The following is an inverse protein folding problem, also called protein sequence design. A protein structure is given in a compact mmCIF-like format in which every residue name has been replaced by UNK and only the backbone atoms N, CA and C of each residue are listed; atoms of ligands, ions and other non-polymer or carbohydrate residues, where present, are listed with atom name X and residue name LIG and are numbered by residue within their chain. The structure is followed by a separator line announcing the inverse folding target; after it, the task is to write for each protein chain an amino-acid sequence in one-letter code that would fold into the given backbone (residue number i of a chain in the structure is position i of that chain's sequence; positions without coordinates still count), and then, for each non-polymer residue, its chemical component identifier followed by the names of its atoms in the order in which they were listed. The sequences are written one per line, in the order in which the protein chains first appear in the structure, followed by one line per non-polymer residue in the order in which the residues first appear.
data_IF_661409291604
#
_entry.id   IF_661409291604
#
_cell.length_a   1.000
_cell.length_b   1.000
_cell.length_c   1.000
_cell.angle_alpha   90.00
_cell.angle_beta   90.00
_cell.angle_gamma   90.00
#
_symmetry.space_group_name_H-M   'P 1'
#
loop_
_entity.id
_entity.type
_entity.pdbx_description
1 polymer ?
#
# COMPACT_ATOMS: atom_id res chain seq x y z
N UNK A 1 15.33 -0.76 39.12
CA UNK A 1 14.60 -0.90 37.33
C UNK A 1 14.05 -2.31 37.57
N UNK A 2 12.28 -2.74 37.23
CA UNK A 2 11.98 -3.64 37.50
C UNK A 2 12.43 -4.33 36.19
N UNK A 3 12.57 -6.04 35.64
CA UNK A 3 12.77 -6.60 34.69
C UNK A 3 12.16 -6.26 33.58
N UNK A 4 10.62 -5.73 33.99
CA UNK A 4 9.93 -5.55 32.69
C UNK A 4 10.27 -4.08 32.28
N UNK A 5 10.67 -3.41 33.55
CA UNK A 5 11.07 -1.97 32.91
C UNK A 5 12.29 -2.09 31.38
N UNK A 6 13.32 -2.61 32.18
CA UNK A 6 14.17 -3.16 31.55
C UNK A 6 13.77 -3.75 29.64
N UNK A 7 12.97 -4.45 29.61
CA UNK A 7 12.25 -5.41 28.71
C UNK A 7 11.66 -4.01 27.55
N UNK A 8 10.81 -3.24 28.16
CA UNK A 8 10.53 -2.46 27.59
C UNK A 8 11.25 -1.49 27.12
N UNK A 9 11.69 -0.98 27.51
CA UNK A 9 12.92 0.11 27.14
C UNK A 9 13.98 -0.35 26.03
N UNK A 10 14.26 -2.18 26.04
CA UNK A 10 15.02 -2.17 24.87
C UNK A 10 14.05 -2.62 23.60
N UNK A 11 12.62 -2.79 24.15
CA UNK A 11 11.89 -3.29 22.81
C UNK A 11 11.89 -1.68 22.34
N UNK A 12 11.79 -0.52 22.54
CA UNK A 12 11.12 0.75 22.23
C UNK A 12 12.54 1.11 21.28
N UNK A 13 13.66 0.78 22.11
CA UNK A 13 14.63 1.10 21.82
C UNK A 13 15.53 0.41 19.83
N UNK A 14 15.18 -0.74 20.11
CA UNK A 14 14.38 -1.24 18.96
C UNK A 14 13.83 -0.66 18.08
N UNK A 15 12.98 -0.17 18.21
CA UNK A 15 11.73 -0.03 17.50
C UNK A 15 12.22 1.72 16.88
N UNK A 16 12.96 2.05 17.54
CA UNK A 16 13.03 3.74 17.41
C UNK A 16 14.70 3.20 16.03
N UNK A 17 15.24 2.01 16.30
CA UNK A 17 16.20 1.88 15.50
C UNK A 17 15.41 1.34 14.39
N UNK A 18 14.79 1.08 14.14
CA UNK A 18 14.04 0.41 12.87
C UNK A 18 13.35 1.07 12.04
N UNK A 19 12.83 2.32 12.99
CA UNK A 19 11.98 3.72 11.76
C UNK A 19 13.14 4.30 11.42
N UNK A 20 14.19 4.27 11.88
CA UNK A 20 15.06 5.65 11.52
C UNK A 20 16.03 4.64 10.64
N UNK A 21 15.87 3.66 10.52
CA UNK A 21 16.82 2.85 9.22
C UNK A 21 15.58 2.66 8.30
N UNK A 22 14.86 2.50 8.09
CA UNK A 22 13.08 2.20 7.27
C UNK A 22 12.95 3.28 6.71
N UNK A 23 13.41 5.17 7.85
CA UNK A 23 13.11 6.43 6.68
C UNK A 23 14.32 6.55 5.93
N UNK A 24 15.52 6.32 6.34
CA UNK A 24 17.45 6.28 5.77
C UNK A 24 16.65 5.27 4.69
N UNK A 25 15.91 4.06 4.36
CA UNK A 25 15.90 3.47 3.10
C UNK A 25 14.89 4.27 2.31
N UNK A 26 13.85 4.48 2.81
CA UNK A 26 13.09 5.67 2.08
C UNK A 26 13.76 6.86 1.63
N UNK A 27 14.61 7.52 2.20
CA UNK A 27 14.95 8.43 1.76
C UNK A 27 16.10 8.26 0.18
N UNK A 28 16.94 6.92 0.80
CA UNK A 28 17.66 6.82 -0.78
C UNK A 28 16.87 5.78 -1.69
N UNK A 29 15.44 5.32 -1.63
CA UNK A 29 14.85 4.84 -2.70
C UNK A 29 14.11 6.03 -3.13
N UNK A 30 13.73 7.17 -2.88
CA UNK A 30 13.45 8.49 -3.12
C UNK A 30 14.39 9.27 -4.04
N UNK A 31 15.52 8.83 -4.04
CA UNK A 31 16.53 9.63 -5.17
C UNK A 31 15.97 9.23 -6.12
N UNK A 32 15.51 9.77 -7.07
CA UNK A 32 15.18 9.83 -8.70
C UNK A 32 14.10 9.16 -8.95
N UNK A 33 13.06 8.60 -8.23
CA UNK A 33 11.72 7.80 -7.85
C UNK A 33 10.95 9.15 -8.47
N UNK A 34 10.22 8.80 -9.05
CA UNK A 34 8.80 9.50 -9.66
C UNK A 34 7.86 10.29 -8.05
N UNK A 35 7.45 9.06 -7.29
CA UNK A 35 6.88 9.15 -5.89
C UNK A 35 7.62 9.90 -5.13
N UNK A 36 8.82 10.31 -5.14
CA UNK A 36 9.65 10.78 -4.05
C UNK A 36 9.16 11.60 -3.09
N UNK A 37 8.59 12.57 -3.09
CA UNK A 37 7.44 13.83 -2.11
C UNK A 37 6.60 12.28 -1.16
N UNK A 38 6.43 11.68 -1.60
CA UNK A 38 5.37 10.31 -1.02
C UNK A 38 6.71 9.46 -0.01
N UNK A 39 7.02 9.11 -0.97
CA UNK A 39 8.64 8.58 -0.01
C UNK A 39 9.61 9.24 0.91
N UNK A 40 9.37 10.78 0.85
CA UNK A 40 10.20 11.57 1.51
C UNK A 40 8.99 11.70 2.92
N UNK A 41 7.23 11.91 2.63
CA UNK A 41 6.57 12.18 3.21
C UNK A 41 6.62 11.04 4.68
N UNK A 42 6.26 9.58 4.01
CA UNK A 42 6.66 8.57 4.69
C UNK A 42 7.97 8.32 5.79
N UNK A 43 9.23 9.00 5.23
CA UNK A 43 10.23 8.42 5.97
C UNK A 43 10.34 10.13 7.06
N UNK A 44 9.69 10.99 6.70
CA UNK A 44 9.37 11.56 7.89
C UNK A 44 8.81 11.36 9.00
N UNK A 45 7.72 10.57 8.60
CA UNK A 45 6.72 9.83 10.06
C UNK A 45 7.47 8.77 10.14
N UNK A 46 8.17 8.35 9.61
CA UNK A 46 9.30 6.89 10.51
C UNK A 46 10.51 7.84 11.26
N UNK A 47 11.03 9.50 11.02
CA UNK A 47 11.63 10.16 12.06
C UNK A 47 11.02 10.22 13.44
N UNK A 48 9.32 10.98 12.96
CA UNK A 48 8.27 11.08 14.54
C UNK A 48 8.45 10.05 15.12
N UNK A 49 8.30 8.55 14.53
CA UNK A 49 7.73 7.25 15.24
C UNK A 49 9.14 7.01 15.72
N UNK A 50 10.76 7.19 15.35
CA UNK A 50 11.81 6.99 16.33
C UNK A 50 12.14 7.69 17.14
N UNK A 51 11.47 9.00 17.35
CA UNK A 51 11.82 10.39 18.02
C UNK A 51 10.87 9.85 19.69
N UNK A 52 9.54 9.35 19.01
CA UNK A 52 8.84 9.03 19.77
C UNK A 52 8.99 8.00 20.91
N UNK A 53 9.64 6.89 20.04
CA UNK A 53 10.00 5.60 20.83
C UNK A 53 11.39 5.70 21.97
N UNK A 54 11.94 6.63 21.50
CA UNK A 54 12.83 7.56 22.10
C UNK A 54 12.98 7.87 23.77
N UNK A 55 11.51 8.62 23.76
CA UNK A 55 11.31 9.47 24.61
C UNK A 55 9.87 8.55 25.69
N UNK A 56 9.71 7.42 24.77
CA UNK A 56 8.64 6.56 25.51
C UNK A 56 8.93 5.94 26.54
N UNK A 57 7.97 6.31 27.59
CA UNK A 57 7.64 5.43 28.97
C UNK A 57 6.63 4.69 29.27
N UNK A 58 7.11 3.03 29.12
CA UNK A 58 5.68 2.34 29.38
C UNK A 58 4.65 2.68 30.80
N UNK A 59 3.48 2.27 30.13
CA UNK A 59 2.88 2.60 31.14
C UNK A 59 2.72 1.32 32.52
N UNK A 60 2.51 2.03 33.65
CA UNK A 60 2.68 1.00 34.57
C UNK A 60 1.25 0.81 35.36
N UNK A 61 0.45 -0.66 35.23
CA UNK A 61 -0.70 -0.66 35.99
C UNK A 61 -0.67 -1.69 37.10
N UNK A 62 -0.96 -1.38 38.20
CA UNK A 62 -0.64 -2.29 39.64
C UNK A 62 1.06 -2.85 39.84
N UNK A 63 1.40 -1.93 39.74
CA UNK A 63 2.86 -2.11 39.97
C UNK A 63 3.24 -2.83 38.89
N UNK A 64 2.84 -3.05 37.67
CA UNK A 64 3.89 -3.92 36.99
C UNK A 64 3.88 -2.93 35.32
N UNK A 65 4.84 -2.78 35.18
CA UNK A 65 5.30 -2.41 33.40
C UNK A 65 4.32 -3.20 32.44
N UNK A 66 3.93 -2.45 31.94
CA UNK A 66 3.43 -3.23 30.47
C UNK A 66 4.16 -3.01 29.29
N UNK A 67 4.76 -3.92 29.13
CA UNK A 67 5.81 -4.10 27.83
C UNK A 67 5.44 -4.12 26.34
N UNK A 68 4.23 -4.36 26.14
CA UNK A 68 3.62 -4.73 24.63
C UNK A 68 2.92 -3.40 24.27
N UNK A 69 2.73 -2.48 24.77
CA UNK A 69 1.89 -1.07 24.09
C UNK A 69 2.88 -0.13 23.60
N UNK A 70 2.00 0.48 21.98
CA UNK A 70 3.20 0.98 21.15
C UNK A 70 2.54 2.89 21.87
N UNK A 71 3.35 3.18 21.79
CA UNK A 71 3.77 4.58 21.93
C UNK A 71 2.33 4.96 21.20
N UNK A 72 1.23 6.09 21.72
CA UNK A 72 0.48 6.68 20.61
C UNK A 72 0.74 7.13 19.34
N UNK A 73 1.80 7.81 19.69
CA UNK A 73 2.45 9.12 18.89
C UNK A 73 2.84 8.19 17.40
N UNK A 74 3.51 6.95 17.99
CA UNK A 74 4.84 6.56 17.37
C UNK A 74 4.10 5.23 16.54
N UNK A 75 2.66 4.96 16.83
CA UNK A 75 1.33 3.84 16.57
C UNK A 75 1.38 4.76 15.14
N UNK A 76 0.68 5.95 15.45
CA UNK A 76 -0.02 7.18 14.65
C UNK A 76 0.70 7.13 13.46
N UNK A 77 1.84 7.91 13.78
CA UNK A 77 2.92 8.23 12.35
C UNK A 77 3.18 6.51 11.42
N UNK A 78 3.10 5.81 12.22
CA UNK A 78 3.09 4.23 11.76
C UNK A 78 1.81 4.03 10.81
N UNK A 79 0.77 4.11 11.12
CA UNK A 79 -0.54 4.20 10.60
C UNK A 79 -0.73 5.82 9.29
N UNK A 80 -0.45 6.56 9.36
CA UNK A 80 -0.13 7.67 8.42
C UNK A 80 0.68 6.80 7.71
N UNK A 81 1.84 6.73 7.92
CA UNK A 81 2.81 6.03 6.24
C UNK A 81 2.22 4.98 5.51
N UNK A 82 1.49 4.16 6.31
CA UNK A 82 0.54 3.16 5.98
C UNK A 82 -0.48 3.86 4.42
N UNK A 83 -1.28 4.89 5.43
CA UNK A 83 -1.99 5.49 4.50
C UNK A 83 -1.31 6.41 3.63
N UNK A 84 -0.70 7.11 3.35
CA UNK A 84 0.18 7.38 2.42
C UNK A 84 0.83 6.53 1.14
N UNK A 85 1.17 5.11 2.21
CA UNK A 85 1.78 3.54 0.81
C UNK A 85 0.41 3.26 0.26
N UNK A 86 -0.67 3.25 0.58
CA UNK A 86 -1.95 3.14 0.14
C UNK A 86 -2.58 3.80 -0.95
N UNK A 87 -2.63 5.25 -0.59
CA UNK A 87 -2.72 6.23 -1.73
C UNK A 87 -1.59 6.37 -2.89
N UNK A 88 -0.59 6.31 -2.68
CA UNK A 88 0.18 6.24 -3.32
C UNK A 88 0.98 4.82 -3.91
N UNK A 89 0.40 3.68 -4.93
CA UNK A 89 0.28 2.83 -5.33
C UNK A 89 1.86 2.94 -5.72
N UNK A 90 2.23 3.83 -6.78
CA UNK A 90 3.22 4.07 -7.82
C UNK A 90 4.25 4.27 -6.76
N UNK A 91 4.61 4.23 -5.38
CA UNK A 91 5.68 4.16 -4.30
C UNK A 91 6.41 2.58 -4.38
N UNK A 92 5.19 1.72 -4.49
CA UNK A 92 5.42 0.34 -4.70
C UNK A 92 6.06 0.03 -3.12
N UNK A 93 5.63 0.84 -2.09
CA UNK A 93 5.59 0.81 -0.09
C UNK A 93 4.47 0.11 -0.32
N UNK A 94 4.83 -1.42 0.57
CA UNK A 94 3.49 -2.49 1.17
C UNK A 94 3.28 -1.24 2.18
N UNK A 95 1.66 -1.11 3.02
CA UNK A 95 1.64 -0.49 4.39
C UNK A 95 2.06 -1.57 4.88
N UNK A 96 2.02 -2.72 5.17
CA UNK A 96 2.12 -3.57 5.99
C UNK A 96 3.60 -3.54 6.30
N UNK A 97 4.49 -2.89 5.37
CA UNK A 97 6.62 -2.79 6.12
C UNK A 97 6.33 -1.95 7.35
N UNK A 98 5.28 -1.31 7.53
CA UNK A 98 5.28 -0.64 8.69
C UNK A 98 5.10 -1.27 10.04
N UNK A 99 4.70 -1.97 9.96
CA UNK A 99 4.48 -2.96 11.06
C UNK A 99 5.47 -3.52 11.52
N UNK A 100 6.74 -3.83 10.71
CA UNK A 100 8.10 -3.88 11.30
C UNK A 100 8.61 -3.03 12.25
N UNK A 101 8.41 -1.33 12.07
CA UNK A 101 8.78 -0.56 13.50
C UNK A 101 8.24 -1.59 14.56
N UNK A 102 7.02 -1.68 14.84
CA UNK A 102 6.49 -2.54 15.60
C UNK A 102 6.97 -3.49 16.75
N UNK A 103 7.26 -4.55 15.65
CA UNK A 103 7.34 -5.67 15.85
C UNK A 103 8.05 -6.39 17.15
N UNK A 104 8.89 -5.35 17.61
CA UNK A 104 9.94 -5.72 18.98
C UNK A 104 8.60 -5.49 20.15
N UNK A 105 7.55 -4.92 19.88
CA UNK A 105 6.71 -4.69 21.08
C UNK A 105 5.63 -5.59 21.12
N UNK A 106 5.16 -5.35 19.80
CA UNK A 106 3.85 -6.32 19.73
C UNK A 106 4.16 -7.59 19.31
N UNK A 107 5.36 -7.92 19.21
CA UNK A 107 5.89 -9.47 19.15
C UNK A 107 4.89 -10.00 17.65
N UNK A 108 4.34 -9.55 16.76
CA UNK A 108 3.65 -9.53 15.68
C UNK A 108 4.44 -9.07 14.58
N UNK A 109 4.93 -10.55 13.96
CA UNK A 109 5.89 -10.62 12.54
C UNK A 109 5.35 -9.99 11.29
N UNK A 110 6.03 -8.58 10.99
CA UNK A 110 4.92 -8.22 9.86
C UNK A 110 4.79 -8.82 8.68
N UNK A 111 5.75 -9.97 8.42
CA UNK A 111 5.37 -11.21 7.20
C UNK A 111 4.22 -11.97 7.44
N UNK A 112 3.97 -12.05 8.99
CA UNK A 112 2.53 -12.61 9.05
C UNK A 112 1.27 -11.76 8.86
N UNK A 113 1.20 -10.46 9.05
CA UNK A 113 0.25 -9.58 8.41
C UNK A 113 -0.10 -9.45 7.19
N UNK A 114 1.01 -10.01 6.29
CA UNK A 114 0.96 -9.93 4.47
C UNK A 114 -0.21 -10.73 4.05
N UNK A 115 -1.15 -9.60 3.02
CA UNK A 115 -2.66 -10.52 2.54
C UNK A 115 -2.43 -11.76 2.29
N UNK A 116 -2.81 -12.66 2.55
CA UNK A 116 -3.29 -14.30 2.02
C UNK A 116 -4.13 -14.02 1.12
N UNK A 117 -3.33 -13.47 -0.57
CA UNK A 117 -3.64 -13.31 -1.74
C UNK A 117 -3.54 -14.47 -2.24
N UNK A 118 -4.21 -15.81 -3.08
CA UNK A 118 -4.21 -16.56 -3.97
C UNK A 118 -3.26 -15.71 -4.81
N UNK A 119 -2.11 -16.38 -5.27
CA UNK A 119 -1.15 -15.72 -6.23
C UNK A 119 -1.70 -16.34 -7.91
N UNK A 120 -2.80 -16.75 -8.03
CA UNK A 120 -4.13 -17.06 -9.14
C UNK A 120 -3.07 -18.57 -9.71
N UNK A 121 -1.79 -18.73 -9.74
CA UNK A 121 -1.13 -20.01 -10.36
C UNK A 121 -0.19 -20.71 -9.31
N UNK A 122 0.03 -22.02 -10.06
CA UNK A 122 1.14 -22.41 -9.09
C UNK A 122 2.79 -22.00 -8.52
N UNK A 123 3.24 -21.20 -10.10
CA UNK A 123 4.65 -20.73 -10.27
C UNK A 123 4.11 -19.43 -9.09
N UNK A 124 3.08 -18.48 -9.17
CA UNK A 124 3.48 -17.28 -8.06
C UNK A 124 3.04 -17.95 -7.11
N UNK A 125 2.22 -18.95 -6.66
CA UNK A 125 2.64 -19.50 -4.96
C UNK A 125 3.95 -19.87 -4.92
N UNK A 126 4.62 -20.80 -5.44
CA UNK A 126 5.72 -21.28 -5.35
C UNK A 126 6.90 -19.73 -5.17
N UNK A 127 6.72 -18.63 -5.75
CA UNK A 127 7.65 -17.84 -5.22
C UNK A 127 7.10 -17.15 -4.04
N UNK A 128 5.88 -16.65 -3.99
CA UNK A 128 5.17 -16.31 -2.69
C UNK A 128 6.12 -16.94 -1.57
N UNK A 129 5.78 -18.00 -1.79
CA UNK A 129 6.44 -18.99 -0.33
C UNK A 129 7.69 -18.49 -0.31
N UNK A 130 8.93 -18.74 -0.97
CA UNK A 130 10.17 -18.40 -1.69
C UNK A 130 10.21 -17.26 -0.91
N UNK A 131 9.61 -16.05 -1.23
CA UNK A 131 10.38 -14.69 -0.96
C UNK A 131 9.51 -14.49 0.56
N UNK A 132 8.31 -14.99 0.95
CA UNK A 132 8.40 -15.13 2.72
C UNK A 132 8.80 -16.06 3.25
N UNK A 133 9.72 -16.93 3.24
CA UNK A 133 10.90 -17.34 3.61
C UNK A 133 11.89 -16.43 3.81
N UNK A 134 12.26 -15.61 2.77
CA UNK A 134 13.28 -14.76 3.16
C UNK A 134 13.19 -13.97 3.87
N UNK A 135 11.57 -13.17 3.90
CA UNK A 135 11.16 -12.21 4.94
C UNK A 135 11.56 -12.80 6.03
N UNK A 136 11.14 -14.06 6.97
CA UNK A 136 11.02 -14.59 7.53
C UNK A 136 12.84 -14.93 8.43
N UNK A 137 13.51 -15.53 7.74
CA UNK A 137 14.86 -15.32 7.60
C UNK A 137 15.74 -13.95 8.09
N UNK A 138 15.12 -12.58 6.98
CA UNK A 138 15.29 -11.69 7.52
C UNK A 138 15.11 -10.82 8.53
N UNK A 139 13.95 -10.79 8.84
CA UNK A 139 13.42 -10.48 10.29
C UNK A 139 13.95 -11.21 11.21
N UNK A 140 14.62 -12.53 11.69
CA UNK A 140 15.39 -13.23 12.53
C UNK A 140 16.23 -13.13 12.64
N UNK A 141 17.17 -12.94 11.57
CA UNK A 141 18.31 -11.94 11.54
C UNK A 141 18.39 -10.49 12.10
N UNK A 142 17.38 -9.64 11.55
CA UNK A 142 17.34 -8.43 12.42
C UNK A 142 16.82 -8.56 13.77
N UNK A 143 16.39 -9.42 14.49
CA UNK A 143 16.23 -9.09 15.99
C UNK A 143 17.42 -9.78 16.60
N UNK A 144 18.35 -10.80 15.64
CA UNK A 144 19.43 -11.10 16.22
C UNK A 144 20.76 -10.25 16.53
N UNK A 145 21.02 -8.99 15.19
CA UNK A 145 21.77 -8.63 15.22
C UNK A 145 21.69 -7.35 15.73
N UNK A 146 22.75 -6.71 16.87
CA UNK A 146 22.49 -5.52 17.16
C UNK A 146 23.55 -4.45 15.83
N UNK A 147 24.19 -4.69 15.47
CA UNK A 147 25.41 -4.23 14.71
C UNK A 147 24.90 -3.14 13.61
N UNK A 148 24.69 -2.04 13.70
CA UNK A 148 24.25 -1.23 13.37
C UNK A 148 24.10 -1.04 11.65
N UNK A 149 25.30 -1.46 11.03
CA UNK A 149 25.37 -1.40 9.65
C UNK A 149 24.99 -2.75 9.26
N UNK A 150 24.56 -3.72 9.68
CA UNK A 150 24.23 -4.98 9.58
C UNK A 150 22.57 -4.79 9.73
N UNK A 151 22.48 -3.84 10.33
CA UNK A 151 20.58 -3.89 10.73
C UNK A 151 19.91 -2.69 9.99
N UNK A 152 20.64 -1.62 9.57
CA UNK A 152 20.24 -1.08 8.32
C UNK A 152 20.00 -2.22 6.75
N UNK A 153 21.05 -2.43 6.38
CA UNK A 153 21.48 -3.63 5.12
C UNK A 153 19.84 -4.17 5.52
N UNK A 154 19.74 -4.76 6.62
CA UNK A 154 18.67 -5.91 6.46
C UNK A 154 17.20 -5.47 6.50
N UNK A 155 17.09 -4.14 6.66
CA UNK A 155 15.73 -3.24 7.22
C UNK A 155 15.29 -3.01 5.20
N UNK A 156 16.93 -2.71 4.53
CA UNK A 156 16.65 -2.41 3.36
C UNK A 156 16.45 -3.85 2.18
N UNK A 157 16.96 -4.78 2.75
CA UNK A 157 16.53 -6.00 2.86
C UNK A 157 15.18 -6.57 2.47
N UNK A 158 14.41 -6.38 3.73
CA UNK A 158 13.13 -6.09 4.07
C UNK A 158 12.23 -5.55 3.06
N UNK A 159 12.03 -4.20 2.98
CA UNK A 159 11.77 -3.33 1.85
C UNK A 159 11.75 -3.96 0.62
N UNK A 160 12.97 -4.73 0.10
CA UNK A 160 12.21 -5.10 -1.51
C UNK A 160 11.96 -6.49 -1.42
N UNK A 161 12.37 -7.17 -0.23
CA UNK A 161 11.05 -8.18 -0.34
C UNK A 161 9.79 -8.01 -0.38
N UNK A 162 9.28 -6.86 0.43
CA UNK A 162 8.12 -6.81 0.45
C UNK A 162 7.45 -6.49 -0.81
N UNK A 163 8.18 -5.64 -1.35
CA UNK A 163 8.40 -5.36 -2.81
C UNK A 163 7.51 -6.25 -3.63
N UNK A 164 8.61 -6.88 -3.57
CA UNK A 164 8.74 -8.29 -4.61
C UNK A 164 7.81 -8.99 -3.88
N UNK A 165 7.15 -8.98 -2.47
CA UNK A 165 6.05 -10.15 -2.00
C UNK A 165 4.65 -9.35 -2.99
N UNK A 166 4.12 -7.98 -2.71
CA UNK A 166 3.32 -7.15 -3.25
C UNK A 166 3.23 -7.56 -5.08
N UNK A 167 4.34 -7.68 -5.72
CA UNK A 167 4.32 -7.72 -6.94
C UNK A 167 3.95 -9.08 -6.98
N UNK A 168 4.34 -10.33 -6.98
CA UNK A 168 3.59 -11.66 -6.77
C UNK A 168 2.45 -11.62 -6.31
N UNK A 169 1.93 -11.21 -4.94
CA UNK A 169 0.45 -11.42 -4.66
C UNK A 169 -0.08 -10.33 -4.92
N UNK A 170 0.15 -9.77 -6.07
CA UNK A 170 -1.15 -8.76 -6.56
C UNK A 170 -2.30 -9.31 -7.43
N UNK A 171 -3.33 -9.32 -7.47
CA UNK A 171 -3.92 -9.99 -7.88
C UNK A 171 -3.86 -9.55 -9.39
N UNK A 172 -3.77 -11.00 -10.08
CA UNK A 172 -4.08 -10.83 -11.96
C UNK A 172 -4.53 -9.23 -12.17
N UNK A 173 -4.52 -8.83 -12.99
CA UNK A 173 -5.20 -7.17 -13.61
C UNK A 173 -6.83 -8.37 -14.18
N UNK A 174 -7.93 -8.22 -13.97
CA UNK A 174 -9.06 -8.84 -14.27
C UNK A 174 -9.07 -7.75 -15.69
N UNK A 175 -9.30 -9.17 -16.55
CA UNK A 175 -8.92 -8.78 -17.96
C UNK A 175 -10.01 -9.53 -18.51
N UNK A 176 -11.00 -8.49 -19.62
CA UNK A 176 -11.80 -8.88 -20.07
C UNK A 176 -11.51 -9.05 -21.92
N UNK A 177 -11.86 -9.24 -22.89
CA UNK A 177 -11.59 -9.50 -24.03
C UNK A 177 -12.26 -8.73 -25.08
N UNK A 178 -12.05 -7.87 -25.86
CA UNK A 178 -13.13 -6.91 -27.25
C UNK A 178 -13.32 -8.11 -28.10
N UNK A 179 -13.96 -7.45 -29.12
CA UNK A 179 -14.97 -8.74 -29.87
C UNK A 179 -13.61 -9.51 -30.61
N UNK A 180 -12.69 -9.14 -30.90
CA UNK A 180 -11.22 -9.62 -31.64
C UNK A 180 -10.42 -10.16 -30.81
N UNK A 181 -11.22 -10.72 -29.61
CA UNK A 181 -10.60 -11.62 -28.50
C UNK A 181 -9.16 -10.85 -27.99
N UNK A 182 -8.70 -9.30 -28.28
CA UNK A 182 -7.75 -8.70 -27.28
C UNK A 182 -8.17 -8.68 -26.09
N UNK A 183 -6.60 -9.03 -25.10
CA UNK A 183 -7.40 -8.38 -23.71
C UNK A 183 -7.38 -7.26 -23.42
N UNK A 184 -7.88 -6.83 -22.44
CA UNK A 184 -8.02 -5.46 -21.83
C UNK A 184 -8.53 -5.44 -20.51
N UNK A 185 -8.10 -4.24 -19.77
CA UNK A 185 -8.20 -4.34 -18.29
C UNK A 185 -9.58 -4.33 -18.20
N UNK A 186 -10.24 -4.41 -17.32
CA UNK A 186 -11.63 -4.66 -17.15
C UNK A 186 -12.15 -3.52 -15.65
N UNK A 187 -11.65 -3.03 -15.14
CA UNK A 187 -11.43 -1.50 -14.66
C UNK A 187 -10.51 -0.33 -15.00
N UNK A 188 -10.71 0.97 -14.95
CA UNK A 188 -10.51 2.22 -14.96
C UNK A 188 -10.84 3.38 -14.55
N UNK A 189 -10.09 4.29 -15.02
CA UNK A 189 -11.19 5.97 -15.05
C UNK A 189 -11.95 5.86 -15.64
N UNK A 190 -13.21 6.53 -14.79
CA UNK A 190 -14.58 7.22 -15.90
C UNK A 190 -14.05 8.23 -16.61
N UNK A 191 -13.71 7.40 -18.11
CA UNK A 191 -13.66 8.53 -19.55
C UNK A 191 -15.30 8.28 -20.21
N UNK A 192 -16.34 7.75 -20.01
CA UNK A 192 -17.67 7.63 -19.95
C UNK A 192 -18.44 9.21 -20.30
N UNK A 193 -17.98 10.33 -21.33
CA UNK A 193 -18.62 11.52 -21.58
C UNK A 193 -19.94 11.68 -22.32
N UNK A 194 -20.64 10.69 -22.15
CA UNK A 194 -21.54 10.50 -22.87
C UNK A 194 -23.15 10.61 -21.65
N UNK A 195 -23.79 11.19 -21.64
CA UNK A 195 -24.87 10.94 -20.74
C UNK A 195 -26.22 11.93 -21.76
N UNK A 196 -26.96 10.94 -21.77
CA UNK A 196 -28.74 11.41 -22.54
C UNK A 196 -29.21 12.16 -21.37
N UNK A 197 -29.03 13.44 -21.65
CA UNK A 197 -30.52 13.94 -20.69
C UNK A 197 -31.69 14.87 -21.19
N UNK A 198 -32.82 14.62 -20.52
CA UNK A 198 -33.90 15.51 -20.87
C UNK A 198 -33.47 16.43 -20.88
N UNK A 199 -33.63 17.32 -22.21
CA UNK A 199 -33.32 18.50 -22.23
C UNK A 199 -34.02 19.99 -21.65
N UNK A 200 -35.26 19.19 -21.04
CA UNK A 200 -36.01 20.04 -20.34
C UNK A 200 -36.30 18.93 -19.23
N UNK A 201 -36.20 19.13 -17.88
CA UNK A 201 -36.56 18.69 -16.88
C UNK A 201 -37.83 19.16 -16.43
N UNK A 202 -38.40 20.27 -17.14
CA UNK A 202 -39.52 21.14 -16.98
C UNK A 202 -40.19 20.92 -18.32
N UNK A 203 -39.90 20.48 -19.30
CA UNK A 203 -40.66 20.45 -20.64
C UNK A 203 -40.46 19.11 -21.61
N UNK A 204 -40.78 17.69 -20.76
CA UNK A 204 -40.38 16.78 -21.06
C UNK A 204 -41.00 16.55 -22.91
N UNK A 205 -42.27 17.31 -23.29
CA UNK A 205 -42.51 17.06 -24.82
C UNK A 205 -42.20 17.42 -25.83
N UNK A 206 -40.44 18.30 -25.44
CA UNK A 206 -39.41 18.50 -26.35
C UNK A 206 -38.52 17.22 -26.83
N UNK A 207 -38.81 16.34 -26.04
CA UNK A 207 -38.15 14.88 -26.23
C UNK A 207 -36.90 14.79 -24.95
N UNK A 208 -35.69 13.45 -25.18
CA UNK A 208 -34.70 13.73 -24.68
C UNK A 208 -33.87 14.38 -26.09
N UNK A 209 -32.67 15.25 -25.46
CA UNK A 209 -31.81 15.39 -26.69
C UNK A 209 -30.26 14.70 -25.69
N UNK A 210 -29.55 13.71 -26.92
CA UNK A 210 -28.32 13.84 -26.36
C UNK A 210 -26.91 14.51 -26.51
N UNK A 211 -26.62 15.02 -24.97
CA UNK A 211 -25.42 15.98 -24.86
C UNK A 211 -24.23 15.45 -24.94
N UNK A 212 -23.56 15.70 -26.06
CA UNK A 212 -22.11 15.54 -26.09
C UNK A 212 -21.13 16.33 -24.79
N UNK A 213 -20.45 15.85 -23.70
CA UNK A 213 -19.42 16.34 -23.15
C UNK A 213 -19.59 16.83 -21.73
N UNK A 214 -20.13 15.59 -21.09
CA UNK A 214 -19.75 15.64 -19.34
C UNK A 214 -18.71 15.34 -19.66
N UNK A 215 -17.59 15.95 -18.72
CA UNK A 215 -15.93 15.52 -18.63
C UNK A 215 -15.80 14.43 -17.55
N UNK A 216 -14.83 13.50 -17.61
CA UNK A 216 -14.41 12.33 -17.15
C UNK A 216 -14.90 13.10 -15.96
N UNK A 217 -15.64 12.44 -14.82
CA UNK A 217 -15.89 12.47 -13.66
C UNK A 217 -14.39 12.01 -12.60
N UNK A 218 -13.71 10.50 -13.21
CA UNK A 218 -12.88 10.23 -12.91
C UNK A 218 -12.62 9.24 -11.90
N UNK A 219 -13.93 8.57 -11.66
CA UNK A 219 -13.84 7.72 -10.61
C UNK A 219 -13.75 6.41 -11.28
N UNK A 220 -13.85 5.52 -10.42
CA UNK A 220 -13.68 3.98 -10.64
C UNK A 220 -14.67 3.65 -11.42
N UNK A 221 -14.36 2.88 -12.25
CA UNK A 221 -14.84 2.29 -13.38
C UNK A 221 -14.98 1.19 -13.65
N UNK A 222 -15.64 0.88 -14.65
CA UNK A 222 -16.02 -0.81 -15.30
C UNK A 222 -16.04 -0.42 -16.82
N UNK A 223 -15.18 -1.52 -17.61
CA UNK A 223 -15.54 -1.50 -18.78
C UNK A 223 -17.56 -1.58 -19.07
N UNK A 224 -17.50 -0.58 -19.47
CA UNK A 224 -19.11 0.00 -19.77
C UNK A 224 -19.24 -0.64 -21.36
N UNK A 225 -18.40 -0.60 -22.60
CA UNK A 225 -18.65 -1.02 -23.53
C UNK A 225 -17.25 -1.03 -24.53
N UNK A 226 -17.10 -1.89 -25.90
CA UNK A 226 -16.44 -1.73 -26.59
C UNK A 226 -16.70 -1.31 -28.01
N UNK A 227 -15.74 -0.04 -28.45
CA UNK A 227 -15.53 0.82 -29.24
C UNK A 227 -14.61 1.10 -30.42
N UNK A 228 -15.38 0.78 -31.89
CA UNK A 228 -14.10 0.33 -32.71
C UNK A 228 -14.03 1.44 -33.57
N UNK A 229 -12.54 1.70 -33.22
CA UNK A 229 -11.82 3.23 -33.54
C UNK A 229 -11.88 3.65 -35.56
N UNK A 230 -12.50 5.17 -35.46
CA UNK A 230 -12.88 4.73 -36.68
C UNK A 230 -12.01 4.71 -38.09
N UNK A 231 -10.79 4.69 -37.52
CA UNK A 231 -9.49 4.39 -38.20
C UNK A 231 -8.70 3.52 -38.22
N UNK A 232 -8.66 2.36 -37.27
CA UNK A 232 -8.13 1.36 -36.95
C UNK A 232 -8.88 0.14 -36.69
N UNK A 233 -7.97 -0.82 -36.77
CA UNK A 233 -8.27 -1.96 -36.70
C UNK A 233 -8.78 -2.62 -35.52
N UNK A 234 -8.84 -1.76 -34.16
CA UNK A 234 -8.02 -2.12 -33.05
C UNK A 234 -9.69 -1.50 -31.86
N UNK A 235 -10.08 -2.11 -31.25
CA UNK A 235 -11.40 -1.75 -30.39
C UNK A 235 -10.85 -0.96 -29.01
N UNK A 236 -11.47 0.28 -29.01
CA UNK A 236 -11.16 0.97 -27.32
C UNK A 236 -12.35 0.66 -26.05
N UNK A 237 -11.37 0.13 -25.19
CA UNK A 237 -12.52 -0.03 -24.24
C UNK A 237 -12.70 1.52 -23.58
N UNK A 238 -14.55 1.29 -23.40
CA UNK A 238 -15.15 3.24 -22.58
C UNK A 238 -15.34 2.39 -21.54
N UNK A 239 -14.51 3.21 -20.46
CA UNK A 239 -14.86 2.90 -19.07
C UNK A 239 -16.00 4.02 -18.36
N UNK A 240 -16.83 3.09 -17.91
CA UNK A 240 -17.93 3.88 -17.06
C UNK A 240 -18.13 3.49 -15.62
N UNK A 241 -18.15 5.01 -14.58
CA UNK A 241 -18.42 4.42 -13.08
C UNK A 241 -20.11 4.15 -13.10
N UNK A 242 -20.50 3.89 -11.82
CA UNK A 242 -22.50 3.15 -11.74
C UNK A 242 -23.03 4.78 -12.36
N UNK A 243 -22.78 5.75 -12.11
CA UNK A 243 -23.43 7.05 -12.42
C UNK A 243 -23.44 7.12 -14.29
N UNK A 244 -22.44 6.56 -14.66
CA UNK A 244 -21.97 7.13 -16.19
C UNK A 244 -22.61 5.75 -16.92
N UNK A 245 -22.87 4.45 -16.40
CA UNK A 245 -22.99 3.44 -16.78
C UNK A 245 -24.16 3.58 -17.75
N UNK A 246 -24.29 2.99 -19.04
CA UNK A 246 -25.72 2.67 -19.55
C UNK A 246 -26.56 1.57 -18.92
N UNK A 247 -27.55 2.39 -17.87
CA UNK A 247 -28.82 1.43 -17.47
C UNK A 247 -29.25 0.98 -19.03
#
# INVERSE_FOLDING_TARGET
MTRFAAVAARNNRKAAARARDLATALRTLADGHTEAAALLEMAGQMDTAADAFDVYEPPVIDGITVTNTTCGVAGMACLMAMAIAEDTPGAGIPGELFYLVTEPITRRRAHQLLPTVDPGTPESRLEALRVAGQMHKATTELELTDAPGTHARLVAILLDLFRQHRAVTAPAPEVTADPAGVPHRTKGTCGATWRREPVNRQRPELGTTSQFGHPACGEDAVIDRFVKAAHHDYYRPVYACPAHARG
#
